data_IF_244819071820
#
_entry.id   IF_244819071820
#
_cell.length_a   1.000
_cell.length_b   1.000
_cell.length_c   1.000
_cell.angle_alpha   90.00
_cell.angle_beta   90.00
_cell.angle_gamma   90.00
#
_symmetry.space_group_name_H-M   'P 1'
#
loop_
_entity.id
_entity.type
_entity.pdbx_description
1 polymer ?
#
# COMPACT_ATOMS: atom_id res chain seq x y z
N UNK A 1 -18.69 -6.89 -15.60
CA UNK A 1 -17.10 -5.87 -15.92
C UNK A 1 -16.64 -5.42 -16.23
N UNK A 2 -15.87 -5.74 -17.79
CA UNK A 2 -15.44 -4.86 -18.64
C UNK A 2 -16.53 -4.49 -19.59
N UNK A 3 -17.91 -4.33 -19.76
CA UNK A 3 -19.26 -3.88 -19.87
C UNK A 3 -18.82 -2.24 -19.34
N UNK A 4 -18.61 -1.89 -18.04
CA UNK A 4 -18.64 -0.77 -16.93
C UNK A 4 -17.49 -0.13 -17.01
N UNK A 5 -16.51 -0.48 -18.00
CA UNK A 5 -15.04 0.27 -18.24
C UNK A 5 -16.09 1.34 -19.17
N UNK A 6 -15.39 2.81 -18.71
CA UNK A 6 -15.40 3.83 -20.11
C UNK A 6 -14.92 3.24 -21.82
N UNK A 7 -15.70 4.05 -22.52
CA UNK A 7 -15.35 3.36 -23.79
C UNK A 7 -14.06 3.50 -24.56
N UNK A 8 -13.53 4.21 -24.03
CA UNK A 8 -11.70 4.33 -24.34
C UNK A 8 -11.01 3.30 -23.95
N UNK A 9 -11.35 3.09 -22.59
CA UNK A 9 -10.85 1.98 -21.59
C UNK A 9 -10.72 0.56 -22.48
N UNK A 10 -11.92 0.47 -22.19
CA UNK A 10 -12.98 -0.74 -23.11
C UNK A 10 -12.22 -1.26 -24.46
N UNK A 11 -12.10 0.04 -25.55
CA UNK A 11 -11.74 0.14 -26.63
C UNK A 11 -10.09 -0.44 -26.75
N UNK A 12 -9.10 -0.24 -26.03
CA UNK A 12 -7.84 -0.34 -25.54
C UNK A 12 -7.92 -1.86 -24.60
N UNK A 13 -9.01 -2.30 -23.40
CA UNK A 13 -8.75 -3.51 -23.72
C UNK A 13 -8.63 -4.35 -24.44
N UNK A 14 -9.78 -4.04 -25.47
CA UNK A 14 -10.00 -5.21 -26.24
C UNK A 14 -8.69 -5.23 -27.82
N UNK A 15 -8.50 -4.11 -28.32
CA UNK A 15 -6.86 -3.78 -28.81
C UNK A 15 -5.86 -4.82 -28.05
N UNK A 16 -6.04 -4.62 -26.92
CA UNK A 16 -4.62 -5.17 -26.19
C UNK A 16 -5.08 -6.67 -26.10
N UNK A 17 -6.36 -7.29 -25.78
CA UNK A 17 -5.89 -8.81 -25.68
C UNK A 17 -6.23 -9.46 -26.78
N UNK A 18 -6.42 -8.80 -27.88
CA UNK A 18 -6.37 -9.31 -29.37
C UNK A 18 -4.89 -9.20 -29.68
N UNK A 19 -4.12 -7.88 -29.35
CA UNK A 19 -2.66 -8.11 -29.48
C UNK A 19 -1.71 -9.66 -28.72
N UNK A 20 -2.69 -9.90 -27.46
CA UNK A 20 -2.25 -10.96 -26.69
C UNK A 20 -2.13 -12.30 -27.12
N UNK A 21 -3.42 -12.21 -27.70
CA UNK A 21 -3.93 -13.83 -28.44
C UNK A 21 -2.96 -13.94 -29.34
N UNK A 22 -2.58 -13.14 -30.59
CA UNK A 22 -1.66 -12.98 -31.66
C UNK A 22 -0.06 -13.99 -31.25
N UNK A 23 0.49 -12.64 -29.77
CA UNK A 23 1.62 -13.28 -29.30
C UNK A 23 1.76 -14.59 -29.04
N UNK A 24 0.27 -15.30 -28.51
CA UNK A 24 0.30 -16.44 -27.64
C UNK A 24 0.27 -17.24 -28.64
N UNK A 25 -0.35 -16.69 -30.50
CA UNK A 25 -0.57 -18.10 -31.33
C UNK A 25 0.49 -18.42 -31.98
N UNK A 26 2.26 -16.96 -31.52
CA UNK A 26 3.33 -17.52 -31.72
C UNK A 26 4.03 -18.19 -31.03
N UNK A 27 3.50 -18.93 -29.91
CA UNK A 27 4.11 -19.59 -28.88
C UNK A 27 5.23 -20.57 -29.10
N UNK A 28 5.04 -21.30 -30.07
CA UNK A 28 6.46 -21.94 -30.82
C UNK A 28 7.27 -21.63 -31.38
N UNK A 29 7.80 -19.95 -31.23
CA UNK A 29 8.77 -19.22 -31.58
C UNK A 29 9.10 -18.36 -30.52
N UNK A 30 8.20 -17.64 -29.83
CA UNK A 30 8.34 -16.78 -28.87
C UNK A 30 8.44 -17.51 -27.63
N UNK A 31 7.67 -18.43 -27.31
CA UNK A 31 7.85 -19.26 -26.01
C UNK A 31 7.15 -18.55 -24.77
N UNK A 32 5.99 -17.50 -25.41
CA UNK A 32 4.97 -16.85 -24.84
C UNK A 32 3.64 -17.45 -25.16
N UNK A 33 3.14 -18.51 -24.24
CA UNK A 33 1.63 -18.79 -24.24
C UNK A 33 1.21 -18.04 -23.14
N UNK A 34 -0.32 -18.01 -23.35
CA UNK A 34 -1.23 -17.64 -22.92
C UNK A 34 -1.08 -17.39 -20.88
N UNK A 35 -0.68 -18.81 -20.73
CA UNK A 35 -0.54 -18.54 -19.07
C UNK A 35 1.21 -17.86 -19.25
N UNK A 36 2.10 -17.72 -19.45
CA UNK A 36 3.09 -16.49 -19.08
C UNK A 36 2.38 -15.25 -19.63
N UNK A 37 2.16 -14.97 -20.69
CA UNK A 37 1.00 -13.81 -20.91
C UNK A 37 0.35 -12.91 -19.67
N UNK A 38 -0.37 -14.26 -19.28
CA UNK A 38 -1.58 -13.80 -17.79
C UNK A 38 -0.39 -13.21 -16.77
N UNK A 39 0.46 -13.60 -16.48
CA UNK A 39 1.26 -13.74 -15.45
C UNK A 39 2.05 -12.57 -15.26
N UNK A 40 2.49 -12.17 -16.61
CA UNK A 40 3.00 -10.68 -16.46
C UNK A 40 2.22 -9.48 -17.21
N UNK A 41 1.13 -9.99 -17.73
CA UNK A 41 0.30 -8.68 -17.60
C UNK A 41 -0.92 -8.27 -16.92
N UNK A 42 -0.91 -9.84 -16.38
CA UNK A 42 -2.50 -10.01 -15.24
C UNK A 42 -2.42 -8.79 -14.06
N UNK A 43 -1.05 -8.44 -13.34
CA UNK A 43 -0.86 -7.75 -12.44
C UNK A 43 -1.17 -6.39 -12.65
N UNK A 44 -0.77 -6.18 -14.07
CA UNK A 44 -1.21 -4.85 -14.65
C UNK A 44 -2.48 -4.38 -15.58
N UNK A 45 -2.87 -4.87 -15.85
CA UNK A 45 -3.90 -4.91 -16.78
C UNK A 45 -5.27 -5.32 -15.60
N UNK A 46 -5.09 -5.72 -14.98
CA UNK A 46 -6.48 -6.52 -14.02
C UNK A 46 -6.33 -6.03 -12.77
N UNK A 47 -5.31 -4.86 -12.32
CA UNK A 47 -4.96 -4.09 -10.55
C UNK A 47 -5.92 -4.01 -10.38
N UNK A 48 -6.32 -4.74 -9.45
CA UNK A 48 -7.36 -3.69 -8.55
C UNK A 48 -6.55 -2.74 -7.46
N UNK A 49 -7.07 -1.93 -8.00
CA UNK A 49 -6.43 -0.31 -7.22
C UNK A 49 -6.64 -0.79 -5.29
N UNK A 50 -7.29 -1.48 -4.84
CA UNK A 50 -7.45 -2.81 -3.35
C UNK A 50 -5.60 -2.65 -2.88
N UNK A 51 -4.71 -3.36 -3.61
CA UNK A 51 -3.85 -3.89 -3.26
C UNK A 51 -2.93 -2.36 -2.65
N UNK A 52 -2.59 -1.41 -4.17
CA UNK A 52 -2.03 0.02 -3.45
C UNK A 52 -2.29 0.66 -2.92
N UNK A 53 -3.89 0.97 -2.02
CA UNK A 53 -4.49 1.34 -1.30
C UNK A 53 -4.34 0.94 0.10
N UNK A 54 -4.40 -0.44 -0.25
CA UNK A 54 -3.87 -0.98 1.11
C UNK A 54 -2.75 -1.36 2.13
N UNK A 55 -2.04 -1.14 0.95
CA UNK A 55 -0.50 -1.01 0.94
C UNK A 55 0.01 0.63 1.86
N UNK A 56 -0.55 1.52 1.15
CA UNK A 56 -0.36 2.79 1.56
C UNK A 56 -1.27 3.34 2.57
N UNK A 57 -2.32 2.68 3.06
CA UNK A 57 -3.08 2.65 4.02
C UNK A 57 -2.41 1.57 5.52
N UNK A 58 -1.73 1.15 4.96
CA UNK A 58 -1.07 0.04 6.27
C UNK A 58 0.35 0.85 6.89
N UNK A 59 0.95 1.36 5.34
CA UNK A 59 2.07 2.81 5.73
C UNK A 59 1.44 3.59 6.38
N UNK A 60 0.97 4.71 6.03
CA UNK A 60 0.38 5.61 6.66
C UNK A 60 0.07 5.44 8.21
N UNK A 61 -0.77 4.20 8.86
CA UNK A 61 -1.08 4.12 10.19
C UNK A 61 0.39 3.59 10.90
N UNK A 62 1.42 2.94 10.08
CA UNK A 62 2.52 2.89 11.00
C UNK A 62 3.48 3.91 10.97
N UNK A 63 3.31 5.17 10.50
CA UNK A 63 3.67 6.17 10.35
C UNK A 63 3.45 6.83 11.44
N UNK A 64 1.61 7.12 11.58
CA UNK A 64 1.46 7.63 12.27
C UNK A 64 1.18 7.37 13.82
N UNK A 65 1.56 5.57 14.25
CA UNK A 65 2.24 5.14 15.27
C UNK A 65 3.52 5.91 15.91
N UNK A 66 4.19 5.34 15.26
CA UNK A 66 5.89 5.88 15.51
C UNK A 66 5.59 7.52 16.01
N UNK A 67 4.86 8.17 15.29
CA UNK A 67 5.14 9.67 15.76
C UNK A 67 4.43 10.46 16.74
N UNK A 68 3.08 9.15 17.33
CA UNK A 68 2.41 8.85 19.02
C UNK A 68 3.30 8.43 19.72
N UNK A 69 4.22 7.55 19.29
CA UNK A 69 5.33 7.06 20.41
C UNK A 69 6.47 7.82 20.55
N UNK A 70 6.90 8.46 19.55
CA UNK A 70 7.80 9.85 19.89
C UNK A 70 7.08 11.03 20.30
N UNK A 71 5.91 11.50 20.09
CA UNK A 71 5.40 12.37 21.73
C UNK A 71 5.12 11.96 22.23
N UNK A 72 4.85 10.40 22.72
CA UNK A 72 5.12 9.67 24.40
C UNK A 72 6.45 9.94 25.04
N UNK A 73 7.22 9.54 23.99
CA UNK A 73 8.48 9.33 24.43
C UNK A 73 9.25 11.13 25.48
N UNK A 74 8.70 12.05 24.09
CA UNK A 74 9.17 13.28 24.53
C UNK A 74 8.20 13.98 25.78
N UNK A 75 7.01 13.52 26.46
CA UNK A 75 6.28 13.78 27.44
C UNK A 75 6.47 12.93 28.39
N UNK A 76 7.82 12.20 28.77
CA UNK A 76 8.05 11.51 29.84
C UNK A 76 9.09 12.24 30.04
N UNK A 77 9.93 12.96 30.00
CA UNK A 77 11.15 14.28 30.70
C UNK A 77 10.60 15.02 31.89
N UNK A 78 9.32 15.62 31.03
CA UNK A 78 8.66 16.62 32.12
C UNK A 78 7.53 16.43 32.92
N UNK A 79 7.06 15.23 32.80
CA UNK A 79 5.83 14.43 33.47
C UNK A 79 7.37 13.78 34.54
N UNK A 80 8.31 13.33 34.15
CA UNK A 80 8.93 12.81 35.60
C UNK A 80 9.94 13.53 36.62
N UNK A 81 9.80 15.15 35.90
CA UNK A 81 10.16 16.12 36.90
C UNK A 81 9.42 17.15 37.62
N UNK A 82 8.26 16.73 36.98
CA UNK A 82 6.50 16.96 37.66
C UNK A 82 6.73 16.10 38.98
N UNK A 83 6.66 14.63 38.64
CA UNK A 83 7.11 13.95 39.65
C UNK A 83 7.74 14.00 40.87
N UNK A 84 9.11 14.18 40.42
CA UNK A 84 9.86 14.26 41.09
C UNK A 84 9.97 15.55 42.02
N UNK A 85 9.59 17.03 41.55
CA UNK A 85 9.43 18.20 42.33
C UNK A 85 8.37 18.21 43.14
N UNK A 86 7.25 17.44 42.76
CA UNK A 86 5.94 17.10 43.64
C UNK A 86 6.43 16.22 45.35
N UNK A 87 7.27 14.92 44.87
CA UNK A 87 7.72 14.20 45.96
C UNK A 87 9.11 15.63 47.07
N UNK A 88 9.61 16.20 46.22
CA UNK A 88 10.60 16.95 46.97
C UNK A 88 9.69 17.95 47.36
N UNK A 89 8.67 18.04 47.11
CA UNK A 89 7.56 19.30 48.05
C UNK A 89 7.46 18.71 49.46
N UNK A 90 6.86 17.78 49.42
CA UNK A 90 6.54 16.43 50.52
C UNK A 90 7.48 16.14 51.15
N UNK A 91 8.30 15.78 51.16
CA UNK A 91 9.48 15.82 51.87
C UNK A 91 9.76 16.79 52.55
N UNK A 92 9.47 18.32 52.17
CA UNK A 92 9.72 18.95 52.82
C UNK A 92 8.83 20.03 53.92
N UNK A 93 7.90 19.26 54.05
CA UNK A 93 6.18 19.30 54.86
C UNK A 93 6.62 18.99 56.24
N UNK A 94 7.29 17.53 56.58
CA UNK A 94 7.54 17.12 57.74
C UNK A 94 9.25 17.69 58.64
#
# INVERSE_FOLDING_TARGET
>A
MIDLLPKSNRGLLDRLMFHLARVAHQEAVNKMGPSNLALIFGPCILRRQDSVHAQVSANLRRIEEHQKLDAVVQNVGPAKQLFEEQLDFLGRQK
#
